data_IF_350355850443
#
_entry.id   IF_350355850443
#
_cell.length_a   1.000
_cell.length_b   1.000
_cell.length_c   1.000
_cell.angle_alpha   90.00
_cell.angle_beta   90.00
_cell.angle_gamma   90.00
#
_symmetry.space_group_name_H-M   'P 1'
#
loop_
_entity.id
_entity.type
_entity.pdbx_description
1 polymer ?
#
# COMPACT_ATOMS: atom_id res chain seq x y z
N UNK A 1 7.83 5.93 19.91
CA UNK A 1 6.83 7.03 18.96
C UNK A 1 7.03 7.39 17.54
N UNK A 2 6.11 6.42 16.75
CA UNK A 2 6.55 6.64 14.94
C UNK A 2 6.11 8.44 14.81
N UNK A 3 6.45 9.03 14.41
CA UNK A 3 6.40 10.10 13.82
C UNK A 3 6.25 9.88 12.54
N UNK A 4 5.16 10.81 12.46
CA UNK A 4 4.27 10.69 10.97
C UNK A 4 4.98 11.26 10.16
N UNK A 5 4.87 11.31 8.95
CA UNK A 5 5.57 12.16 7.68
C UNK A 5 5.62 13.58 7.75
N UNK A 6 4.51 13.78 8.50
CA UNK A 6 4.07 15.44 8.76
C UNK A 6 4.93 15.81 9.14
N UNK A 7 5.56 15.04 10.40
CA UNK A 7 6.43 15.61 11.83
C UNK A 7 7.88 15.29 11.34
N UNK A 8 8.53 14.34 10.36
CA UNK A 8 9.46 13.99 10.04
C UNK A 8 9.94 15.66 8.94
N UNK A 9 9.41 15.42 8.34
CA UNK A 9 9.43 16.74 7.19
C UNK A 9 9.26 17.90 8.02
N UNK A 10 8.90 18.55 9.18
CA UNK A 10 8.57 19.49 10.06
C UNK A 10 10.03 19.46 10.61
N UNK A 11 10.69 18.17 11.31
CA UNK A 11 12.25 17.80 11.55
C UNK A 11 13.13 18.31 10.74
N UNK A 12 13.28 17.45 9.69
CA UNK A 12 13.64 17.72 8.48
C UNK A 12 14.23 18.94 7.71
N UNK A 13 12.78 20.13 8.03
CA UNK A 13 13.15 21.59 7.78
C UNK A 13 14.00 22.32 8.98
N UNK A 14 13.14 21.86 9.99
CA UNK A 14 13.92 22.91 11.39
C UNK A 14 15.37 22.71 11.39
N UNK A 15 15.91 21.40 11.03
CA UNK A 15 17.25 20.79 10.98
C UNK A 15 18.03 21.56 9.75
N UNK A 16 17.36 21.15 8.66
CA UNK A 16 17.97 22.08 6.94
C UNK A 16 18.50 23.70 7.27
N UNK A 17 17.12 24.38 8.46
CA UNK A 17 17.30 25.39 8.29
C UNK A 17 18.56 26.30 9.25
N UNK A 18 18.69 24.99 10.45
CA UNK A 18 19.97 25.48 11.53
C UNK A 18 21.35 25.08 10.25
N UNK A 19 21.18 24.04 9.60
CA UNK A 19 22.40 23.87 9.05
C UNK A 19 22.95 25.16 7.96
N UNK A 20 21.49 25.78 7.48
CA UNK A 20 21.49 26.82 6.62
C UNK A 20 22.22 28.06 7.32
N UNK A 21 21.81 28.03 8.20
CA UNK A 21 22.45 28.92 9.03
C UNK A 21 23.80 29.38 9.49
N UNK A 22 24.46 27.88 9.76
CA UNK A 22 25.75 27.97 10.80
C UNK A 22 26.61 27.17 10.05
N UNK A 23 26.40 26.39 8.61
CA UNK A 23 27.34 26.01 7.56
C UNK A 23 27.96 27.31 7.13
N UNK A 24 29.76 26.88 6.48
CA UNK A 24 29.83 28.23 5.67
C UNK A 24 29.72 28.04 4.50
N UNK A 25 29.88 29.54 3.96
CA UNK A 25 29.48 29.28 2.55
C UNK A 25 30.82 29.30 1.52
N UNK A 26 30.66 28.19 0.74
CA UNK A 26 31.91 28.26 -0.10
C UNK A 26 31.36 28.29 -1.53
N UNK A 27 32.91 29.23 -2.06
CA UNK A 27 32.98 29.61 -3.40
C UNK A 27 32.74 28.21 -4.18
N UNK A 28 31.77 27.49 -4.99
CA UNK A 28 32.07 26.34 -6.08
C UNK A 28 32.34 27.06 -7.09
N UNK A 29 32.85 26.63 -7.98
CA UNK A 29 32.76 27.26 -9.35
C UNK A 29 31.72 25.83 -10.12
N UNK A 30 30.85 26.61 -11.24
CA UNK A 30 29.82 25.72 -11.68
C UNK A 30 28.69 25.53 -11.18
N UNK A 31 28.45 25.36 -9.65
CA UNK A 31 27.45 25.56 -8.85
C UNK A 31 25.72 25.32 -9.63
N UNK A 32 25.65 26.09 -10.27
CA UNK A 32 24.34 25.89 -11.47
C UNK A 32 24.47 25.48 -12.36
N UNK A 33 25.47 24.67 -13.08
CA UNK A 33 25.44 23.60 -13.41
C UNK A 33 25.22 21.97 -13.33
N UNK A 34 26.06 22.13 -12.17
CA UNK A 34 25.72 20.88 -11.19
C UNK A 34 24.39 20.89 -10.33
N UNK A 35 23.66 22.25 -9.94
CA UNK A 35 22.59 22.01 -9.74
C UNK A 35 21.53 21.45 -10.73
N UNK A 36 21.44 21.94 -11.66
CA UNK A 36 20.56 22.01 -13.00
C UNK A 36 20.52 20.39 -13.14
N UNK A 37 22.01 20.10 -13.85
CA UNK A 37 22.34 18.51 -14.03
C UNK A 37 21.53 17.43 -13.09
N UNK A 38 21.99 17.65 -11.99
CA UNK A 38 21.53 17.09 -10.42
C UNK A 38 20.11 16.86 -10.47
N UNK A 39 19.64 18.52 -9.98
CA UNK A 39 18.27 18.24 -10.43
C UNK A 39 17.43 17.91 -11.79
N UNK A 40 17.40 17.94 -12.80
CA UNK A 40 16.95 16.68 -13.95
C UNK A 40 16.97 15.56 -13.63
N UNK A 41 18.44 15.00 -13.08
CA UNK A 41 18.89 13.61 -13.27
C UNK A 41 17.68 13.13 -11.89
N UNK A 42 17.53 13.95 -11.00
CA UNK A 42 16.73 13.67 -9.74
C UNK A 42 15.70 13.04 -9.57
N UNK A 43 15.27 14.60 -10.55
CA UNK A 43 13.05 14.61 -10.86
C UNK A 43 12.84 13.53 -11.93
N UNK A 44 14.01 13.35 -12.89
CA UNK A 44 13.84 12.56 -14.11
C UNK A 44 13.50 10.57 -12.95
N UNK A 45 14.69 10.80 -12.29
CA UNK A 45 14.49 8.92 -11.83
C UNK A 45 13.33 8.97 -10.55
N UNK A 46 13.06 9.87 -9.85
CA UNK A 46 12.15 10.07 -9.17
C UNK A 46 10.58 10.21 -9.54
N UNK A 47 11.11 10.40 -10.79
CA UNK A 47 9.24 11.08 -11.46
C UNK A 47 8.96 9.11 -12.06
N UNK A 48 9.96 8.55 -12.22
CA UNK A 48 9.87 7.12 -12.80
C UNK A 48 9.60 6.40 -11.45
N UNK A 49 10.34 6.16 -10.54
CA UNK A 49 10.02 5.44 -9.16
C UNK A 49 8.56 5.70 -8.39
N UNK A 50 8.31 7.10 -8.41
CA UNK A 50 7.01 7.12 -7.79
C UNK A 50 6.17 7.05 -8.76
N UNK A 51 6.06 7.09 -9.99
CA UNK A 51 4.57 6.67 -10.70
C UNK A 51 4.80 4.60 -10.57
N UNK A 52 5.78 4.20 -10.95
CA UNK A 52 5.71 2.49 -10.44
C UNK A 52 5.02 2.18 -9.49
N UNK A 53 5.52 2.93 -8.29
CA UNK A 53 5.23 2.49 -7.11
C UNK A 53 3.75 2.98 -6.93
N UNK A 54 3.32 4.23 -7.19
CA UNK A 54 1.87 4.41 -6.99
C UNK A 54 0.81 3.59 -8.39
N UNK A 55 1.48 3.17 -9.31
CA UNK A 55 0.69 2.61 -10.37
C UNK A 55 0.46 0.77 -9.64
N UNK A 56 1.80 -0.16 -8.88
CA UNK A 56 1.83 -0.89 -8.39
C UNK A 56 0.48 -0.75 -7.16
N UNK A 57 0.32 0.49 -6.31
CA UNK A 57 -0.63 0.89 -5.13
C UNK A 57 -1.68 0.52 -5.72
N UNK A 58 -2.16 1.37 -7.02
CA UNK A 58 -3.23 1.06 -7.53
C UNK A 58 -3.60 -0.08 -8.16
N UNK A 59 -2.93 -0.83 -8.81
CA UNK A 59 -3.16 -2.19 -8.61
C UNK A 59 -3.69 -3.11 -7.97
N UNK A 60 -2.46 -2.86 -6.38
CA UNK A 60 -3.25 -3.54 -5.68
C UNK A 60 -4.22 -3.59 -4.64
N UNK A 61 -5.31 -2.57 -5.21
CA UNK A 61 -5.93 -1.90 -4.32
C UNK A 61 -7.42 -2.53 -5.42
N UNK A 62 -7.56 -2.23 -6.70
CA UNK A 62 -7.87 -2.96 -7.67
C UNK A 62 -8.17 -4.52 -7.70
N UNK A 63 -6.83 -5.25 -7.41
CA UNK A 63 -6.62 -6.85 -7.22
C UNK A 63 -7.60 -6.92 -6.07
N UNK A 64 -7.60 -6.39 -4.97
CA UNK A 64 -8.24 -6.69 -3.56
C UNK A 64 -9.66 -6.37 -3.35
N UNK A 65 -9.96 -5.35 -4.24
CA UNK A 65 -11.26 -5.25 -4.37
C UNK A 65 -12.07 -6.24 -5.80
N UNK A 66 -11.13 -6.87 -6.67
CA UNK A 66 -11.94 -7.77 -7.42
C UNK A 66 -11.84 -9.66 -6.54
N UNK A 67 -10.72 -9.86 -5.90
CA UNK A 67 -11.29 -10.66 -4.64
C UNK A 67 -12.45 -10.62 -3.68
N UNK A 68 -12.63 -9.30 -3.40
CA UNK A 68 -13.37 -9.21 -1.89
C UNK A 68 -14.88 -8.98 -3.10
N UNK A 69 -15.36 -8.38 -4.19
CA UNK A 69 -16.13 -8.50 -4.97
C UNK A 69 -16.69 -9.99 -5.57
N UNK A 70 -15.47 -10.78 -5.55
CA UNK A 70 -15.63 -12.35 -6.12
C UNK A 70 -16.16 -13.37 -4.91
N UNK A 71 -15.59 -13.09 -3.72
CA UNK A 71 -16.18 -12.99 -2.33
C UNK A 71 -17.75 -13.23 -1.90
N UNK A 72 -18.00 -11.51 -2.01
CA UNK A 72 -19.34 -11.40 -1.72
C UNK A 72 -20.71 -11.91 -2.94
N UNK A 73 -20.15 -12.12 -4.41
CA UNK A 73 -21.16 -12.67 -5.47
C UNK A 73 -20.90 -14.54 -5.01
N UNK A 74 -19.69 -14.87 -4.35
CA UNK A 74 -20.04 -16.27 -3.88
C UNK A 74 -20.76 -16.38 -3.13
N UNK A 75 -20.53 -15.61 -1.64
CA UNK A 75 -21.97 -15.87 -1.14
C UNK A 75 -23.52 -15.31 -1.39
N UNK A 76 -23.77 -14.22 -2.04
CA UNK A 76 -24.80 -14.13 -2.78
C UNK A 76 -25.42 -15.32 -3.37
N UNK A 77 -24.03 -15.92 -4.64
CA UNK A 77 -24.83 -17.16 -4.79
C UNK A 77 -25.82 -18.26 -4.70
N UNK A 78 -24.69 -18.20 -3.26
CA UNK A 78 -24.93 -19.62 -2.24
C UNK A 78 -26.37 -19.69 -1.80
N UNK A 79 -26.88 -17.97 -1.68
CA UNK A 79 -28.28 -17.91 -1.09
C UNK A 79 -29.33 -19.09 -2.06
N UNK A 80 -28.97 -18.64 -3.22
CA UNK A 80 -29.78 -18.92 -4.14
C UNK A 80 -29.94 -20.30 -4.16
N UNK A 81 -28.97 -21.56 -3.85
CA UNK A 81 -28.94 -22.92 -3.69
C UNK A 81 -29.77 -22.94 -2.48
N UNK A 82 -29.53 -22.58 -1.64
CA UNK A 82 -30.36 -22.65 -0.39
C UNK A 82 -29.53 -23.63 0.72
N UNK A 83 -30.78 -24.24 1.48
CA UNK A 83 -30.44 -25.57 2.00
C UNK A 83 -29.11 -25.34 3.12
N UNK A 84 -28.46 -26.11 3.55
CA UNK A 84 -26.56 -25.32 4.66
C UNK A 84 -25.45 -24.99 3.58
N UNK A 85 -25.96 -24.80 2.59
CA UNK A 85 -24.49 -24.48 1.56
C UNK A 85 -24.39 -22.94 1.95
N UNK A 86 -25.39 -22.05 1.90
CA UNK A 86 -24.85 -20.93 1.89
C UNK A 86 -24.17 -19.79 3.67
N UNK A 87 -25.03 -21.42 4.65
CA UNK A 87 -24.20 -20.89 5.88
C UNK A 87 -22.68 -21.59 5.89
N UNK A 88 -22.45 -22.76 5.40
CA UNK A 88 -21.01 -23.41 5.40
C UNK A 88 -20.07 -22.27 4.23
N UNK A 89 -20.81 -21.76 3.13
CA UNK A 89 -20.02 -20.58 2.40
C UNK A 89 -19.49 -19.60 2.95
N UNK A 90 -20.32 -18.97 4.13
CA UNK A 90 -20.21 -17.95 4.98
C UNK A 90 -19.30 -18.26 6.15
N UNK A 91 -19.24 -19.09 7.01
CA UNK A 91 -18.30 -19.37 7.66
C UNK A 91 -16.59 -19.49 6.98
N UNK A 92 -16.67 -20.00 5.88
CA UNK A 92 -15.82 -20.61 5.22
C UNK A 92 -15.09 -19.25 4.98
N UNK A 93 -15.58 -18.19 3.93
CA UNK A 93 -15.54 -16.99 3.57
C UNK A 93 -15.12 -15.68 4.97
N UNK A 94 -15.67 -16.33 6.20
CA UNK A 94 -15.58 -15.57 7.36
C UNK A 94 -14.45 -15.79 8.01
N UNK A 95 -13.56 -16.92 7.75
CA UNK A 95 -12.54 -17.37 8.01
C UNK A 95 -11.43 -17.05 7.63
N UNK A 96 -11.64 -17.30 5.93
CA UNK A 96 -10.65 -16.74 5.21
C UNK A 96 -10.65 -15.35 5.31
N UNK A 97 -11.49 -13.89 5.88
CA UNK A 97 -11.10 -12.97 6.04
C UNK A 97 -10.80 -12.64 7.14
N UNK A 98 -10.73 -13.33 7.94
CA UNK A 98 -10.49 -12.79 9.01
C UNK A 98 -8.91 -13.36 9.31
N UNK A 99 -8.22 -14.25 8.68
CA UNK A 99 -7.30 -14.81 8.17
C UNK A 99 -6.49 -13.70 7.34
N UNK A 100 -7.02 -13.65 6.27
CA UNK A 100 -6.51 -12.30 5.20
C UNK A 100 -6.06 -11.16 6.03
N UNK A 101 -7.23 -10.64 7.08
CA UNK A 101 -7.04 -9.28 7.44
C UNK A 101 -5.92 -9.42 8.87
N UNK A 102 -5.19 -10.48 9.08
CA UNK A 102 -3.99 -10.97 10.62
C UNK A 102 -3.01 -11.02 9.57
N UNK A 103 -2.96 -11.19 8.01
CA UNK A 103 -1.54 -11.58 7.48
C UNK A 103 -1.05 -10.58 6.41
N UNK A 104 0.27 -10.00 6.30
CA UNK A 104 0.96 -9.27 5.40
C UNK A 104 0.28 -9.25 4.10
N UNK A 105 -0.02 -8.60 2.99
CA UNK A 105 -0.30 -8.79 1.55
C UNK A 105 0.91 -9.44 1.16
N UNK A 106 1.96 -8.99 1.56
CA UNK A 106 3.43 -9.89 0.96
C UNK A 106 3.40 -11.11 1.40
N UNK A 107 2.82 -12.01 2.47
CA UNK A 107 2.31 -13.52 2.23
C UNK A 107 1.23 -13.56 2.48
N UNK A 108 0.12 -12.79 2.05
CA UNK A 108 -1.13 -13.25 1.63
C UNK A 108 -1.26 -14.39 1.19
N UNK A 109 -0.53 -14.74 -0.10
CA UNK A 109 -1.02 -15.59 -0.72
C UNK A 109 -0.79 -17.15 -0.43
N UNK A 110 0.77 -16.60 0.60
CA UNK A 110 1.23 -17.85 1.25
C UNK A 110 0.27 -18.30 2.23
N UNK A 111 0.33 -17.30 3.08
CA UNK A 111 -0.10 -17.88 4.87
C UNK A 111 -1.73 -18.02 4.56
N UNK A 112 -2.69 -17.63 3.42
CA UNK A 112 -4.15 -17.44 3.63
C UNK A 112 -4.74 -18.92 2.69
N UNK A 113 -3.84 -19.38 1.96
CA UNK A 113 -4.32 -20.27 0.87
C UNK A 113 -4.85 -21.24 1.18
N UNK A 114 -4.68 -21.98 2.45
CA UNK A 114 -5.46 -22.95 2.82
C UNK A 114 -7.17 -22.99 2.90
N UNK A 115 -7.28 -21.73 4.12
CA UNK A 115 -8.29 -20.90 4.52
C UNK A 115 -9.16 -21.00 2.90
N UNK A 116 -8.74 -20.03 1.88
CA UNK A 116 -8.95 -19.59 0.38
C UNK A 116 -9.65 -21.11 -0.03
N UNK A 117 -8.95 -22.35 -0.11
CA UNK A 117 -9.47 -23.25 -0.73
C UNK A 117 -10.17 -24.00 -0.05
N UNK A 118 -10.30 -23.84 1.38
CA UNK A 118 -11.52 -24.64 2.18
C UNK A 118 -13.16 -23.41 1.66
N UNK A 119 -12.85 -22.25 1.00
CA UNK A 119 -14.11 -22.01 0.74
C UNK A 119 -14.52 -22.88 -0.73
N UNK A 120 -14.36 -23.50 -1.61
CA UNK A 120 -14.82 -24.30 -2.23
C UNK A 120 -14.49 -25.68 -2.19
N UNK A 121 -14.71 -26.27 -0.93
CA UNK A 121 -14.84 -27.87 -0.15
C UNK A 121 -16.55 -27.74 -0.74
N UNK A 122 -17.19 -26.85 -0.35
CA UNK A 122 -18.74 -27.10 -0.15
C UNK A 122 -19.26 -27.61 -1.60
N UNK A 123 -18.89 -26.75 -2.64
CA UNK A 123 -19.10 -27.01 -4.21
C UNK A 123 -18.99 -28.47 -4.47
N UNK A 124 -18.36 -29.37 -4.07
CA UNK A 124 -17.92 -30.30 -4.22
C UNK A 124 -18.89 -31.50 -3.90
N UNK A 125 -20.11 -31.12 -2.99
CA UNK A 125 -20.82 -31.98 -2.50
C UNK A 125 -22.10 -31.42 -2.07
N UNK A 126 -22.41 -30.19 -2.61
CA UNK A 126 -23.67 -29.25 -3.16
C UNK A 126 -24.69 -30.11 -4.58
N UNK A 127 -25.86 -31.01 -3.95
CA UNK A 127 -26.66 -31.01 -5.12
C UNK A 127 -27.33 -30.37 -5.50
N UNK A 128 -27.42 -29.80 -6.89
CA UNK A 128 -28.82 -28.97 -7.24
C UNK A 128 -29.87 -29.29 -7.89
N UNK A 129 -30.76 -28.94 -7.78
CA UNK A 129 -32.37 -29.77 -8.51
C UNK A 129 -33.29 -28.83 -9.65
N UNK A 130 -32.91 -27.58 -9.24
CA UNK A 130 -33.31 -26.73 -10.34
C UNK A 130 -32.22 -26.02 -10.85
N UNK A 131 -33.29 -25.05 -11.88
CA UNK A 131 -32.12 -24.35 -13.40
C UNK A 131 -31.56 -23.27 -12.86
N UNK A 132 -32.30 -22.56 -11.64
CA UNK A 132 -31.57 -21.16 -10.73
C UNK A 132 -30.86 -21.70 -10.34
N UNK A 133 -30.48 -23.05 -9.28
CA UNK A 133 -29.24 -23.48 -8.10
C UNK A 133 -28.44 -24.01 -9.41
N UNK A 134 -28.69 -24.41 -10.46
CA UNK A 134 -27.68 -24.70 -11.53
C UNK A 134 -26.90 -23.73 -11.72
N UNK A 135 -27.62 -22.34 -12.21
CA UNK A 135 -27.24 -21.53 -12.87
C UNK A 135 -25.82 -20.51 -12.11
N UNK A 136 -26.38 -20.70 -11.01
CA UNK A 136 -25.97 -20.28 -9.56
C UNK A 136 -24.67 -20.57 -9.62
N UNK A 137 -24.60 -22.07 -8.92
CA UNK A 137 -23.28 -23.48 -9.02
C UNK A 137 -22.32 -23.16 -10.01
N UNK A 138 -22.62 -22.28 -11.36
CA UNK A 138 -21.91 -22.75 -12.29
C UNK A 138 -21.33 -20.92 -12.62
N UNK A 139 -21.90 -19.97 -12.15
CA UNK A 139 -21.61 -18.75 -11.93
C UNK A 139 -20.39 -18.73 -10.66
N UNK A 140 -20.68 -19.65 -10.19
CA UNK A 140 -19.49 -20.01 -8.05
C UNK A 140 -18.41 -20.94 -9.16
N UNK A 141 -18.42 -21.68 -10.15
CA UNK A 141 -17.33 -22.48 -10.52
C UNK A 141 -16.61 -21.19 -11.05
N UNK A 142 -17.29 -20.68 -12.27
CA UNK A 142 -16.54 -19.48 -12.98
C UNK A 142 -15.68 -18.34 -12.39
N UNK A 143 -16.06 -17.76 -10.92
CA UNK A 143 -15.91 -16.93 -10.04
C UNK A 143 -14.46 -17.94 -9.36
N UNK A 144 -14.35 -19.26 -9.46
CA UNK A 144 -13.10 -20.24 -9.34
C UNK A 144 -11.64 -19.67 -10.10
N UNK A 145 -12.36 -18.99 -11.31
CA UNK A 145 -11.10 -18.73 -12.17
C UNK A 145 -10.35 -17.71 -11.65
N UNK A 146 -11.43 -16.59 -11.63
CA UNK A 146 -10.81 -14.66 -11.34
C UNK A 146 -10.34 -14.65 -10.38
N UNK A 147 -10.73 -15.18 -8.36
CA UNK A 147 -10.25 -15.13 -7.57
C UNK A 147 -9.23 -15.40 -7.36
N UNK A 148 -8.34 -16.66 -7.16
CA UNK A 148 -7.26 -17.28 -7.55
C UNK A 148 -6.31 -16.81 -8.27
N UNK A 149 -6.89 -16.04 -9.36
CA UNK A 149 -5.98 -15.17 -10.34
C UNK A 149 -5.89 -13.99 -9.71
N UNK A 150 -6.65 -13.05 -9.77
CA UNK A 150 -6.32 -11.85 -8.68
C UNK A 150 -5.37 -12.29 -7.33
N UNK A 151 -5.30 -13.05 -6.30
CA UNK A 151 -4.73 -13.56 -5.34
C UNK A 151 -3.11 -13.96 -5.66
N UNK A 152 -3.00 -14.35 -6.42
CA UNK A 152 -1.44 -14.48 -7.23
C UNK A 152 -0.98 -13.09 -7.91
N UNK A 153 -1.67 -12.34 -8.33
CA UNK A 153 -1.07 -11.05 -8.73
C UNK A 153 -1.17 -10.53 -7.57
N UNK A 154 -1.50 -10.49 -6.52
CA UNK A 154 -1.60 -9.86 -5.39
C UNK A 154 -0.06 -10.12 -4.49
N UNK A 155 0.35 -11.53 -4.43
CA UNK A 155 1.44 -11.45 -4.34
C UNK A 155 2.21 -11.36 -4.98
N UNK A 156 2.61 -11.22 -6.50
CA UNK A 156 3.58 -10.58 -7.73
C UNK A 156 3.69 -9.12 -7.30
N UNK A 157 2.33 -8.45 -7.13
CA UNK A 157 2.30 -6.67 -6.47
C UNK A 157 2.86 -6.25 -5.49
N UNK A 158 2.48 -6.77 -4.65
CA UNK A 158 2.77 -6.71 -3.10
C UNK A 158 4.23 -6.39 -2.33
N UNK A 159 5.09 -7.84 -2.69
CA UNK A 159 6.63 -7.54 -2.14
C UNK A 159 7.21 -6.32 -2.58
N UNK A 160 7.12 -5.43 -3.55
CA UNK A 160 7.80 -4.52 -4.12
C UNK A 160 8.21 -3.27 -3.70
N UNK A 161 9.71 -2.93 -2.71
CA UNK A 161 10.07 -2.12 -2.98
C UNK A 161 10.73 -1.47 -4.05
N UNK A 162 11.12 -0.31 -4.47
CA UNK A 162 12.21 0.23 -5.31
C UNK A 162 13.54 -0.35 -4.85
N UNK A 163 14.13 -0.39 -6.01
CA UNK A 163 15.62 -1.90 -5.75
C UNK A 163 16.41 -1.22 -5.32
N UNK A 164 16.99 -1.18 -4.27
CA UNK A 164 18.04 -1.06 -3.39
C UNK A 164 19.13 -0.33 -4.13
N UNK A 165 19.84 -0.98 -5.55
CA UNK A 165 20.35 0.23 -6.75
C UNK A 165 19.97 1.64 -6.87
N UNK A 166 18.59 1.77 -6.95
CA UNK A 166 18.04 3.09 -7.49
C UNK A 166 17.40 3.60 -6.43
N UNK A 167 17.26 3.18 -5.19
CA UNK A 167 17.37 3.84 -3.87
C UNK A 167 18.75 4.39 -3.60
N UNK A 168 19.90 3.86 -4.24
CA UNK A 168 21.23 4.47 -4.30
C UNK A 168 21.56 5.94 -4.75
N UNK A 169 20.69 5.12 -6.05
CA UNK A 169 21.06 6.39 -7.59
C UNK A 169 20.69 7.96 -6.88
N UNK A 170 18.71 7.78 -5.95
CA UNK A 170 18.02 8.31 -5.37
C UNK A 170 19.04 9.89 -4.20
N UNK A 171 19.35 8.70 -3.19
CA UNK A 171 19.88 9.26 -1.97
C UNK A 171 21.78 9.48 -2.72
N UNK A 172 22.21 8.89 -3.79
CA UNK A 172 23.70 10.08 -3.89
C UNK A 172 23.54 11.48 -4.37
N UNK A 173 22.20 11.49 -5.65
CA UNK A 173 21.73 12.85 -6.42
C UNK A 173 21.06 13.52 -5.24
N UNK A 174 20.41 13.40 -4.11
CA UNK A 174 19.75 14.08 -3.38
C UNK A 174 20.90 14.79 -2.29
N UNK A 175 21.91 13.57 -1.99
CA UNK A 175 22.67 14.77 -1.14
C UNK A 175 23.58 15.46 -1.84
N UNK A 176 23.91 14.93 -3.26
CA UNK A 176 24.77 15.95 -4.16
C UNK A 176 23.82 17.72 -4.19
N UNK A 177 22.06 17.42 -4.84
CA UNK A 177 21.34 18.62 -4.30
C UNK A 177 21.40 19.29 -2.92
N UNK A 178 21.07 18.59 -1.83
CA UNK A 178 21.33 19.23 -0.33
C UNK A 178 22.66 19.96 -0.25
N UNK A 179 24.05 19.08 -0.49
CA UNK A 179 25.48 19.79 -0.56
C UNK A 179 25.18 20.70 -1.05
N UNK A 180 25.06 20.98 -2.45
CA UNK A 180 25.02 22.13 -3.43
C UNK A 180 24.34 23.26 -3.05
N UNK A 181 22.89 23.06 -2.55
CA UNK A 181 22.15 24.05 -2.43
C UNK A 181 22.62 24.64 -0.99
N UNK A 182 23.29 23.58 -0.02
CA UNK A 182 23.22 24.26 1.50
C UNK A 182 25.04 25.10 1.50
N UNK A 183 25.79 24.43 0.59
CA UNK A 183 27.00 24.93 0.77
C UNK A 183 27.30 26.06 -0.77
N UNK A 184 26.81 26.11 -1.65
CA UNK A 184 26.93 26.83 -2.89
C UNK A 184 26.10 28.41 -2.71
N UNK A 185 25.08 28.48 -1.64
CA UNK A 185 24.52 29.55 -1.25
C UNK A 185 25.28 30.93 -1.22
N UNK A 186 23.94 31.78 -1.04
CA UNK A 186 24.73 32.96 -1.12
C UNK A 186 24.64 33.51 0.09
N UNK A 187 25.67 34.66 1.12
CA UNK A 187 25.38 34.55 2.49
C UNK A 187 24.39 35.63 3.07
N UNK A 188 23.32 36.32 2.17
CA UNK A 188 21.97 36.48 2.69
C UNK A 188 20.80 35.72 3.53
N UNK A 189 20.04 35.80 3.74
CA UNK A 189 19.00 35.49 4.61
C UNK A 189 17.98 34.92 4.12
N UNK A 190 18.11 35.71 2.54
CA UNK A 190 16.95 35.25 1.74
C UNK A 190 17.44 33.85 0.50
N UNK A 191 18.30 33.72 0.17
CA UNK A 191 19.01 32.43 -0.06
C UNK A 191 19.69 31.37 0.57
N UNK A 192 19.62 32.12 1.72
CA UNK A 192 19.87 31.05 3.13
C UNK A 192 18.55 29.71 3.43
N UNK A 193 17.36 30.79 3.65
CA UNK A 193 15.89 30.00 3.78
C UNK A 193 15.46 29.46 2.51
N UNK A 194 15.61 29.93 1.22
CA UNK A 194 15.78 29.09 -0.04
C UNK A 194 16.22 27.64 0.22
N UNK A 195 17.73 27.77 0.36
CA UNK A 195 18.45 26.51 0.33
C UNK A 195 17.81 25.88 1.36
N UNK A 196 17.14 26.03 2.07
CA UNK A 196 16.66 25.27 3.51
C UNK A 196 15.33 24.32 3.17
N UNK A 197 14.70 25.42 2.45
CA UNK A 197 13.41 24.74 1.68
C UNK A 197 13.20 23.94 0.81
N UNK A 198 14.21 24.40 -0.34
CA UNK A 198 14.26 23.11 -1.45
C UNK A 198 15.53 21.83 -0.84
N UNK A 199 16.39 22.42 -0.11
CA UNK A 199 16.95 20.78 0.14
C UNK A 199 15.82 20.04 1.05
N UNK A 200 14.86 20.81 1.77
CA UNK A 200 14.10 19.98 2.55
C UNK A 200 12.92 19.23 1.87
N UNK A 201 12.12 20.56 0.28
CA UNK A 201 11.94 19.45 -0.58
C UNK A 201 12.63 17.93 -1.05
N UNK A 202 13.48 17.90 -1.45
CA UNK A 202 14.46 17.19 -1.85
C UNK A 202 14.26 15.99 -0.66
N UNK A 203 14.40 15.64 0.44
CA UNK A 203 14.36 15.27 1.56
C UNK A 203 13.33 14.48 1.73
N UNK A 204 11.90 15.70 1.47
CA UNK A 204 10.73 15.13 1.91
C UNK A 204 10.28 14.50 0.33
N UNK A 205 10.86 14.49 -0.29
CA UNK A 205 10.20 13.48 -1.72
C UNK A 205 10.42 12.52 -1.40
N UNK A 206 12.23 11.88 -0.94
CA UNK A 206 12.84 10.86 -0.48
C UNK A 206 11.30 10.04 0.57
N UNK A 207 11.02 10.93 1.74
CA UNK A 207 10.73 10.42 2.88
C UNK A 207 9.42 10.15 1.81
N UNK A 208 7.91 11.15 1.43
CA UNK A 208 7.23 10.33 0.58
C UNK A 208 7.45 9.16 -0.16
N UNK A 209 8.58 9.03 -1.07
CA UNK A 209 8.62 7.83 -1.89
C UNK A 209 8.60 6.52 -0.90
N UNK A 210 9.79 6.46 0.48
CA UNK A 210 9.61 5.36 1.70
C UNK A 210 8.69 5.23 1.92
N UNK A 211 7.48 6.01 2.09
CA UNK A 211 6.15 6.48 2.84
C UNK A 211 4.98 5.31 1.86
N UNK A 212 5.46 5.99 0.58
CA UNK A 212 4.36 5.27 -0.38
C UNK A 212 4.81 3.84 -0.67
N UNK A 213 6.48 3.98 -0.84
CA UNK A 213 7.10 2.33 -1.07
C UNK A 213 6.64 1.14 0.07
N UNK A 214 7.15 1.67 1.08
CA UNK A 214 6.98 0.86 2.50
C UNK A 214 5.70 0.30 2.86
N UNK A 215 5.23 1.30 2.43
CA UNK A 215 3.43 1.04 2.48
C UNK A 215 2.33 0.12 3.15
N UNK A 216 3.53 0.27 4.51
CA UNK A 216 2.59 -0.38 5.46
C UNK A 216 1.43 0.20 6.10
N UNK A 217 1.24 1.66 6.27
CA UNK A 217 0.03 1.97 6.71
C UNK A 217 -1.24 2.21 5.59
N UNK A 218 -0.94 2.02 4.58
CA UNK A 218 -1.88 2.37 3.56
C UNK A 218 -2.17 0.90 3.26
N UNK A 219 -1.71 0.09 2.99
CA UNK A 219 -1.85 -1.56 2.78
C UNK A 219 -2.76 -2.14 4.42
N UNK A 220 -2.30 -1.93 5.29
CA UNK A 220 -3.01 -2.18 6.51
C UNK A 220 -4.65 -1.53 5.92
N UNK A 221 -4.64 -0.60 6.32
CA UNK A 221 -5.53 0.75 6.33
C UNK A 221 -6.93 -0.27 5.28
N UNK A 222 -6.35 -0.72 4.00
CA UNK A 222 -6.76 -1.04 2.39
C UNK A 222 -7.05 -2.78 3.05
N UNK A 223 -6.61 -3.31 3.49
CA UNK A 223 -7.38 -4.60 3.98
C UNK A 223 -8.23 -4.44 4.83
N UNK A 224 -8.15 -3.58 5.85
CA UNK A 224 -9.49 -3.50 6.82
C UNK A 224 -10.26 -3.23 6.05
N UNK A 225 -9.97 -1.96 5.53
CA UNK A 225 -11.71 -1.39 4.81
C UNK A 225 -12.46 -2.38 3.52
N UNK A 226 -11.37 -2.80 3.00
CA UNK A 226 -11.71 -3.97 2.00
C UNK A 226 -12.54 -4.78 2.09
N UNK A 227 -11.84 -6.01 3.13
CA UNK A 227 -12.15 -7.26 3.29
C UNK A 227 -13.21 -7.09 4.51
N UNK A 228 -13.44 -5.77 5.49
CA UNK A 228 -14.75 -5.62 5.92
C UNK A 228 -16.21 -5.57 5.62
N UNK A 229 -16.09 -4.93 4.73
CA UNK A 229 -17.17 -4.50 3.37
C UNK A 229 -17.91 -5.83 3.51
N UNK A 230 -17.24 -6.96 3.30
CA UNK A 230 -17.64 -8.30 2.46
C UNK A 230 -18.21 -8.84 4.16
N UNK A 231 -17.14 -8.70 4.87
CA UNK A 231 -18.06 -8.83 6.38
C UNK A 231 -19.08 -8.28 6.60
N UNK A 232 -19.02 -6.95 6.41
CA UNK A 232 -20.47 -6.30 6.55
C UNK A 232 -21.82 -6.88 5.64
N UNK A 233 -21.98 -7.06 4.44
CA UNK A 233 -22.24 -7.91 3.82
C UNK A 233 -23.02 -9.05 3.77
N UNK A 234 -22.31 -9.57 4.39
CA UNK A 234 -22.83 -10.74 5.07
C UNK A 234 -23.54 -11.15 6.44
N UNK A 235 -23.91 -9.82 6.78
CA UNK A 235 -24.30 -9.25 8.21
C UNK A 235 -23.70 -9.49 9.47
N UNK A 236 -21.88 -9.58 9.52
CA UNK A 236 -21.58 -9.61 10.22
C UNK A 236 -20.59 -8.57 11.16
N UNK A 237 -19.84 -8.14 11.99
CA UNK A 237 -19.27 -7.26 12.17
C UNK A 237 -17.97 -7.18 11.70
N UNK A 238 -17.75 -6.20 11.79
CA UNK A 238 -15.97 -5.91 11.25
C UNK A 238 -15.10 -6.40 12.29
N UNK A 239 -13.90 -7.02 11.70
CA UNK A 239 -13.05 -7.63 12.26
C UNK A 239 -11.97 -6.75 12.36
N UNK A 240 -10.98 -6.29 13.27
CA UNK A 240 -10.23 -6.01 13.74
C UNK A 240 -8.90 -6.32 14.91
N UNK A 241 -8.00 -6.75 13.98
CA UNK A 241 -7.01 -7.31 15.56
C UNK A 241 -6.38 -6.53 16.04
N UNK A 242 -6.26 -7.29 17.31
CA UNK A 242 -5.65 -6.33 18.44
C UNK A 242 -4.78 -5.67 18.21
N UNK A 243 -3.52 -6.27 17.56
CA UNK A 243 -2.35 -5.82 16.85
C UNK A 243 -2.30 -3.95 16.06
N UNK A 244 -3.41 -4.13 15.27
CA UNK A 244 -3.94 -2.56 14.18
C UNK A 244 -4.68 -2.13 15.66
N UNK A 245 -5.65 -2.33 16.25
CA UNK A 245 -6.00 -1.52 17.78
C UNK A 245 -5.03 -1.35 17.95
N UNK A 246 -3.84 -1.59 19.12
CA UNK A 246 -2.64 -1.10 19.63
C UNK A 246 -1.58 -0.06 19.17
N UNK A 247 -1.85 -0.36 17.52
CA UNK A 247 -0.63 0.24 16.99
C UNK A 247 -1.76 1.70 16.35
N UNK A 248 -2.89 1.60 16.43
CA UNK A 248 -3.47 3.11 15.76
C UNK A 248 -3.90 3.03 14.50
N UNK A 249 -3.85 1.95 13.53
CA UNK A 249 -3.75 1.50 12.05
C UNK A 249 -5.15 2.27 11.97
N UNK A 250 -6.27 1.43 12.71
CA UNK A 250 -7.47 1.61 13.11
C UNK A 250 -7.95 2.13 14.51
N UNK A 251 -9.55 2.74 14.34
CA UNK A 251 -9.85 3.09 15.37
C UNK A 251 -11.44 2.48 14.76
N UNK A 252 -11.91 2.01 16.41
CA UNK A 252 -13.27 1.60 16.45
C UNK A 252 -14.31 2.71 15.89
N UNK A 253 -15.02 2.74 14.64
CA UNK A 253 -15.76 3.91 14.74
C UNK A 253 -16.79 3.76 15.91
N UNK A 254 -17.28 5.07 16.32
CA UNK A 254 -17.93 4.99 17.83
C UNK A 254 -19.34 5.05 17.19
N UNK A 255 -20.18 3.72 17.80
CA UNK A 255 -21.46 3.51 16.77
C UNK A 255 -22.49 4.76 17.42
#
# INVERSE_FOLDING_TARGET
MRFGLFSKLILAFVILVILSLFLPVLEMTNTDALLASATFLYGVLYGFEISIVLGNFSQLKSLLAIENAGLQSVFQLSQLIGGQFPKQVENKIEKYLKKAIDVPLSNHLTDTNKEFFEIFEPLKTVEVTGDEQTAALNYINEGLYYIPQSRTQIAQVAPRDVDPPEWAMLLILAFILVATLLLGRESNLVSQLSAAIFATTVIGSLLLLDEVDSNRIQEARLEYEVFNETLVAMGKEKYYPEEALKSGIVKIPKS
#
